data_IF_094455187123
#
_entry.id   IF_094455187123
#
_cell.length_a   1.000
_cell.length_b   1.000
_cell.length_c   1.000
_cell.angle_alpha   90.00
_cell.angle_beta   90.00
_cell.angle_gamma   90.00
#
_symmetry.space_group_name_H-M   'P 1'
#
loop_
_entity.id
_entity.type
_entity.pdbx_description
1 polymer ?
#
# COMPACT_ATOMS: atom_id res chain seq x y z
N UNK A 1 23.00 -11.56 9.92
CA UNK A 1 21.89 -12.86 10.57
C UNK A 1 20.67 -12.12 10.98
N UNK A 2 19.91 -12.48 9.84
CA UNK A 2 18.84 -11.78 9.96
C UNK A 2 17.58 -12.30 10.58
N UNK A 3 17.35 -11.78 11.85
CA UNK A 3 16.02 -12.22 12.59
C UNK A 3 15.14 -11.98 12.20
N UNK A 4 13.87 -12.81 11.68
CA UNK A 4 12.91 -12.64 11.14
C UNK A 4 11.80 -12.79 11.83
N UNK A 5 11.44 -11.64 12.92
CA UNK A 5 10.21 -11.60 14.31
C UNK A 5 9.32 -11.30 13.63
N UNK A 6 8.32 -12.39 14.35
CA UNK A 6 7.05 -11.89 13.96
C UNK A 6 5.82 -11.11 14.71
N UNK A 7 5.21 -10.50 14.17
CA UNK A 7 4.35 -9.65 14.52
C UNK A 7 3.80 -9.51 16.14
N UNK A 8 3.61 -9.37 16.71
CA UNK A 8 2.92 -9.25 18.10
C UNK A 8 1.95 -10.39 18.37
N UNK A 9 1.32 -11.50 18.55
CA UNK A 9 0.52 -12.60 19.07
C UNK A 9 -0.95 -11.58 18.99
N UNK A 10 -2.31 -12.53 18.73
CA UNK A 10 -3.62 -11.94 18.85
C UNK A 10 -3.77 -12.48 20.12
N UNK A 11 -2.93 -13.62 20.82
CA UNK A 11 -3.41 -14.28 22.13
C UNK A 11 -2.40 -14.42 22.93
N UNK A 12 -2.72 -14.04 24.07
CA UNK A 12 -1.59 -14.16 25.58
C UNK A 12 -1.11 -15.90 25.58
N UNK A 13 0.05 -16.01 25.50
CA UNK A 13 0.77 -17.32 25.67
C UNK A 13 -0.14 -18.26 26.84
N UNK A 14 0.04 -17.88 27.76
CA UNK A 14 0.00 -18.37 29.00
C UNK A 14 -1.92 -18.73 29.68
N UNK A 15 -2.53 -17.39 28.98
CA UNK A 15 -3.88 -17.71 29.46
C UNK A 15 -5.15 -17.73 27.95
N UNK A 16 -4.33 -18.10 26.43
CA UNK A 16 -5.01 -17.92 25.30
C UNK A 16 -6.14 -17.01 25.26
N UNK A 17 -6.08 -16.09 26.05
CA UNK A 17 -7.30 -14.94 25.84
C UNK A 17 -6.62 -14.27 24.99
N UNK A 18 -7.21 -13.17 24.30
CA UNK A 18 -6.91 -11.86 23.19
C UNK A 18 -6.24 -11.27 24.03
N UNK A 19 -5.59 -10.95 23.40
CA UNK A 19 -4.56 -9.44 23.75
C UNK A 19 -5.16 -7.80 23.46
N UNK A 20 -5.73 -7.80 24.29
CA UNK A 20 -6.67 -5.98 23.68
C UNK A 20 -6.25 -5.22 23.04
N UNK A 21 -6.43 -4.39 22.03
CA UNK A 21 -5.48 -3.37 21.28
C UNK A 21 -5.43 -2.40 22.06
N UNK A 22 -4.18 -1.47 22.05
CA UNK A 22 -3.84 -0.49 22.59
C UNK A 22 -3.19 -1.05 24.37
N UNK A 23 -3.56 -2.29 24.55
CA UNK A 23 -3.16 -2.46 25.97
C UNK A 23 -1.78 -2.96 25.96
N UNK A 24 -1.07 -3.42 27.26
CA UNK A 24 0.48 -3.35 27.34
C UNK A 24 0.32 -5.09 27.13
N UNK A 25 1.33 -5.41 26.43
CA UNK A 25 2.18 -6.94 26.29
C UNK A 25 3.35 -6.92 26.83
N UNK A 26 3.52 -8.38 27.02
CA UNK A 26 4.67 -8.64 27.88
C UNK A 26 5.78 -9.52 26.45
N UNK A 27 6.38 -9.43 25.46
CA UNK A 27 6.77 -10.15 24.80
C UNK A 27 8.28 -11.04 24.86
N UNK A 28 8.73 -12.35 24.50
CA UNK A 28 9.55 -12.96 24.96
C UNK A 28 10.29 -13.52 23.63
N UNK A 29 11.24 -13.53 23.50
CA UNK A 29 11.90 -14.28 23.23
C UNK A 29 12.71 -15.97 23.57
N UNK A 30 12.11 -17.13 23.74
CA UNK A 30 12.85 -17.87 23.93
C UNK A 30 13.40 -18.93 22.95
N UNK A 31 14.69 -19.95 22.86
CA UNK A 31 15.24 -20.60 22.25
C UNK A 31 14.24 -21.61 22.37
N UNK A 32 13.78 -22.66 21.32
CA UNK A 32 13.50 -23.87 21.53
C UNK A 32 13.65 -24.75 20.12
N UNK A 33 14.64 -25.79 20.61
CA UNK A 33 14.95 -26.80 19.69
C UNK A 33 15.86 -26.41 18.50
N UNK A 34 16.77 -25.23 18.96
CA UNK A 34 17.29 -24.34 17.94
C UNK A 34 16.64 -23.41 17.64
N UNK A 35 15.23 -22.81 17.39
CA UNK A 35 14.75 -21.76 16.64
C UNK A 35 14.12 -20.54 17.67
N UNK A 36 14.48 -19.53 17.14
CA UNK A 36 14.04 -18.36 18.39
C UNK A 36 12.29 -18.26 18.38
N UNK A 37 11.36 -18.09 19.41
CA UNK A 37 10.08 -18.50 19.24
C UNK A 37 9.75 -17.27 19.95
N UNK A 38 9.05 -16.04 19.28
CA UNK A 38 8.27 -14.94 20.44
C UNK A 38 7.25 -15.72 21.26
N UNK A 39 7.00 -15.09 22.20
CA UNK A 39 5.59 -15.44 22.58
C UNK A 39 5.16 -14.06 23.61
N UNK A 40 4.12 -13.89 23.27
CA UNK A 40 3.62 -12.57 23.85
C UNK A 40 2.33 -12.91 25.23
N UNK A 41 2.23 -11.97 26.04
CA UNK A 41 1.91 -12.71 27.22
C UNK A 41 1.19 -10.92 27.77
N UNK A 42 -0.24 -11.26 28.48
CA UNK A 42 -1.20 -10.32 29.06
C UNK A 42 -0.60 -10.02 29.94
N UNK A 43 -0.68 -8.80 30.55
CA UNK A 43 -0.48 -8.05 32.25
C UNK A 43 -0.99 -9.26 33.11
N UNK A 44 -2.34 -9.96 33.03
CA UNK A 44 -2.24 -10.78 33.89
C UNK A 44 -1.70 -12.18 33.75
N UNK A 45 -1.67 -12.92 32.27
CA UNK A 45 -0.73 -13.69 31.99
C UNK A 45 0.65 -13.67 31.94
N UNK A 46 1.10 -12.44 32.59
CA UNK A 46 2.47 -12.45 33.00
C UNK A 46 3.15 -13.00 33.94
N UNK A 47 4.05 -13.65 34.68
CA UNK A 47 4.50 -14.08 35.77
C UNK A 47 5.96 -14.06 35.50
N UNK A 48 6.92 -13.58 34.57
CA UNK A 48 8.24 -12.97 34.44
C UNK A 48 9.01 -14.05 33.26
N UNK A 49 9.32 -13.93 32.72
CA UNK A 49 10.51 -14.54 31.66
C UNK A 49 10.64 -15.80 31.60
N UNK A 50 9.90 -16.76 31.16
CA UNK A 50 10.44 -18.29 30.95
C UNK A 50 11.71 -18.53 31.05
N UNK A 51 12.15 -19.68 31.86
CA UNK A 51 13.52 -20.20 31.63
C UNK A 51 14.09 -20.32 30.31
N UNK A 52 14.84 -20.08 29.51
CA UNK A 52 15.16 -20.09 28.42
C UNK A 52 15.36 -19.03 27.15
N UNK A 53 14.50 -17.96 28.08
CA UNK A 53 14.46 -16.41 27.28
C UNK A 53 15.79 -16.05 26.94
N UNK A 54 15.95 -15.78 25.82
CA UNK A 54 16.94 -14.66 25.16
C UNK A 54 16.68 -13.18 25.16
N UNK A 55 15.69 -12.72 25.24
CA UNK A 55 15.00 -11.40 25.36
C UNK A 55 14.03 -10.97 25.76
N UNK A 56 13.47 -10.29 26.36
CA UNK A 56 12.11 -9.59 26.78
C UNK A 56 12.21 -8.25 26.87
N UNK A 57 10.81 -7.35 26.25
CA UNK A 57 10.41 -6.56 26.42
C UNK A 57 9.05 -6.08 26.63
N UNK A 58 9.24 -4.91 27.21
CA UNK A 58 7.32 -4.48 26.69
C UNK A 58 6.81 -3.80 25.82
N UNK A 59 5.63 -3.79 25.16
CA UNK A 59 5.27 -3.11 24.20
C UNK A 59 3.94 -3.21 24.45
N UNK A 60 3.08 -2.23 23.45
CA UNK A 60 1.30 -2.24 23.21
C UNK A 60 0.71 -3.00 22.28
N UNK A 61 0.08 -3.55 22.55
CA UNK A 61 -0.45 -4.25 21.15
C UNK A 61 -1.28 -3.41 20.32
N UNK A 62 -0.91 -3.18 19.05
CA UNK A 62 -1.39 -2.52 17.78
C UNK A 62 -2.43 -2.67 17.86
N UNK A 63 -3.10 -1.18 18.21
CA UNK A 63 -4.15 -0.87 17.46
C UNK A 63 -4.79 -1.56 16.15
N UNK A 64 -6.18 -2.61 15.61
CA UNK A 64 -6.36 -2.83 14.03
C UNK A 64 -6.18 -1.30 13.52
N UNK A 65 -5.36 -1.74 12.55
CA UNK A 65 -5.57 -0.84 11.50
C UNK A 65 -7.11 -0.58 10.81
N UNK A 66 -7.58 0.08 11.27
CA UNK A 66 -9.27 0.21 10.46
C UNK A 66 -9.22 0.27 9.01
N UNK A 67 -10.02 -0.56 8.55
CA UNK A 67 -10.34 -0.12 7.06
C UNK A 67 -8.83 0.42 6.53
N UNK A 68 -7.73 0.19 5.98
CA UNK A 68 -6.61 1.01 5.40
C UNK A 68 -7.14 0.32 3.89
N UNK A 69 -7.73 2.07 3.26
CA UNK A 69 -8.27 1.48 1.87
C UNK A 69 -7.49 0.38 1.24
N UNK A 70 -7.76 -0.69 0.92
CA UNK A 70 -6.65 -1.52 -0.16
C UNK A 70 -5.65 -0.84 -1.31
N UNK A 71 -4.70 -1.29 -0.60
CA UNK A 71 -3.95 -0.32 -1.66
C UNK A 71 -4.18 -1.03 -3.23
N UNK A 72 -4.41 0.62 -3.65
CA UNK A 72 -5.06 0.73 -5.03
C UNK A 72 -4.63 -0.54 -5.94
N UNK A 73 -5.43 -1.79 -6.53
CA UNK A 73 -5.03 -2.63 -7.19
C UNK A 73 -4.49 -1.74 -8.83
N UNK A 74 -3.46 -2.44 -8.90
CA UNK A 74 -2.63 -2.01 -9.71
C UNK A 74 -3.03 -2.28 -10.86
N UNK A 75 -3.75 -3.16 -11.37
CA UNK A 75 -4.43 -3.71 -12.28
C UNK A 75 -5.80 -3.31 -12.49
N UNK A 76 -6.39 -2.95 -11.69
CA UNK A 76 -7.85 -1.95 -11.62
C UNK A 76 -7.73 -0.44 -11.35
N UNK A 77 -6.19 0.15 -11.72
CA UNK A 77 -6.37 1.37 -11.77
C UNK A 77 -5.51 1.04 -13.53
N UNK A 78 -4.77 -0.12 -14.15
CA UNK A 78 -4.80 -0.20 -15.48
C UNK A 78 -5.85 0.06 -16.27
N UNK A 79 -6.64 -1.01 -15.92
CA UNK A 79 -7.97 -0.85 -16.42
C UNK A 79 -8.79 0.67 -16.42
N UNK A 80 -9.27 1.05 -15.56
CA UNK A 80 -9.43 2.33 -15.92
C UNK A 80 -8.99 3.38 -16.00
N UNK A 81 -7.70 3.35 -16.33
CA UNK A 81 -6.99 4.08 -17.64
C UNK A 81 -7.21 3.80 -18.73
N UNK A 82 -7.43 2.92 -19.31
CA UNK A 82 -7.90 2.11 -20.76
C UNK A 82 -9.19 2.77 -21.10
N UNK A 83 -10.24 2.73 -19.95
CA UNK A 83 -11.76 3.17 -20.49
C UNK A 83 -11.85 4.51 -20.45
N UNK A 84 -10.70 5.45 -19.68
CA UNK A 84 -10.70 6.60 -19.72
C UNK A 84 -10.15 7.33 -20.86
N UNK A 85 -9.51 6.47 -21.91
CA UNK A 85 -8.47 6.78 -22.75
C UNK A 85 -9.31 6.04 -24.13
N UNK A 86 -10.21 5.40 -24.16
CA UNK A 86 -11.31 5.11 -24.94
C UNK A 86 -12.78 6.12 -24.78
N UNK A 87 -12.86 6.08 -23.63
CA UNK A 87 -14.18 6.92 -23.59
C UNK A 87 -13.62 8.56 -24.35
N UNK A 88 -12.48 8.97 -24.38
CA UNK A 88 -12.23 10.58 -24.61
C UNK A 88 -12.57 11.70 -24.50
N UNK A 89 -13.26 11.71 -23.42
CA UNK A 89 -14.00 12.97 -22.59
C UNK A 89 -13.14 13.61 -22.62
N UNK A 90 -13.34 15.07 -23.31
CA UNK A 90 -12.48 16.01 -22.75
C UNK A 90 -12.49 16.57 -20.89
N UNK A 91 -13.58 16.23 -20.69
CA UNK A 91 -13.29 16.84 -19.28
C UNK A 91 -12.39 16.23 -18.29
N UNK A 92 -11.74 14.33 -18.45
CA UNK A 92 -11.33 13.90 -17.88
C UNK A 92 -9.85 13.95 -18.18
N UNK A 93 -9.31 14.77 -19.17
CA UNK A 93 -8.18 14.69 -19.52
C UNK A 93 -6.66 14.80 -18.66
N UNK A 94 -7.49 15.61 -17.39
CA UNK A 94 -6.45 15.73 -16.11
C UNK A 94 -6.73 14.75 -15.63
N UNK A 95 -7.62 13.74 -15.38
CA UNK A 95 -7.11 12.67 -14.97
C UNK A 95 -6.48 11.72 -15.63
N UNK A 96 -7.01 11.59 -16.89
CA UNK A 96 -6.23 10.99 -17.48
C UNK A 96 -4.43 10.57 -17.45
N UNK A 97 -4.00 12.14 -17.67
CA UNK A 97 -2.78 12.29 -17.68
C UNK A 97 -1.60 12.18 -16.08
N UNK A 98 -3.00 12.32 -14.80
CA UNK A 98 -1.86 11.72 -13.83
C UNK A 98 -2.57 10.65 -13.44
N UNK A 99 -3.47 10.03 -14.02
CA UNK A 99 -3.04 8.45 -13.91
C UNK A 99 -2.25 7.51 -14.47
N UNK A 100 -1.94 8.51 -15.60
CA UNK A 100 -0.86 7.75 -16.30
C UNK A 100 -0.01 7.70 -16.01
N UNK A 101 0.97 9.22 -15.31
CA UNK A 101 1.78 9.26 -14.24
C UNK A 101 1.88 8.44 -13.11
N UNK A 102 0.99 8.13 -12.49
CA UNK A 102 0.77 7.23 -11.61
C UNK A 102 1.28 5.72 -11.74
N UNK A 103 1.04 5.34 -12.84
CA UNK A 103 0.78 4.20 -14.06
C UNK A 103 2.67 3.75 -13.90
N UNK A 104 3.23 5.17 -14.69
CA UNK A 104 4.62 5.12 -14.63
C UNK A 104 5.16 4.83 -13.30
N UNK A 105 5.56 5.72 -11.91
CA UNK A 105 5.68 5.49 -10.67
C UNK A 105 5.71 3.62 -10.46
N UNK A 106 4.45 3.59 -10.72
CA UNK A 106 4.30 2.16 -10.90
C UNK A 106 4.45 0.88 -11.18
N UNK A 107 5.30 1.62 -12.68
CA UNK A 107 5.78 0.57 -13.89
C UNK A 107 4.84 -0.64 -14.16
N UNK A 108 3.76 -0.03 -14.30
CA UNK A 108 2.82 -0.64 -14.89
C UNK A 108 3.07 -0.19 -16.56
N UNK A 109 2.55 0.86 -16.41
CA UNK A 109 3.43 1.87 -17.99
C UNK A 109 4.69 2.15 -18.03
N UNK A 110 4.92 2.31 -18.91
CA UNK A 110 6.38 2.51 -19.76
C UNK A 110 6.31 4.09 -20.20
N UNK A 111 7.30 4.83 -20.56
CA UNK A 111 7.38 5.97 -21.50
C UNK A 111 8.25 5.29 -22.49
N UNK A 112 7.52 5.91 -23.88
CA UNK A 112 8.36 5.25 -24.95
C UNK A 112 9.06 6.47 -25.59
N UNK A 113 8.21 7.48 -25.66
CA UNK A 113 8.53 9.19 -25.95
C UNK A 113 7.50 9.68 -25.57
N UNK A 114 8.37 11.23 -26.55
CA UNK A 114 6.99 12.32 -26.52
C UNK A 114 6.94 13.07 -27.98
N UNK A 115 5.83 13.51 -27.86
CA UNK A 115 6.06 14.16 -29.63
C UNK A 115 4.98 15.45 -29.40
N UNK A 116 5.07 16.43 -30.20
CA UNK A 116 4.58 17.50 -30.23
C UNK A 116 3.50 17.49 -31.63
N UNK A 117 2.30 17.85 -31.09
CA UNK A 117 1.54 18.02 -32.25
C UNK A 117 0.70 19.76 -32.34
N UNK A 118 0.41 20.35 -33.19
CA UNK A 118 -0.02 21.81 -32.55
C UNK A 118 0.14 22.35 -32.06
N UNK A 119 1.56 22.92 -31.48
CA UNK A 119 1.83 23.05 -29.91
C UNK A 119 1.31 22.48 -28.66
N UNK A 120 1.09 21.50 -29.13
CA UNK A 120 0.10 20.57 -27.85
C UNK A 120 1.76 19.63 -27.52
N UNK A 121 1.96 19.16 -26.49
CA UNK A 121 2.92 18.32 -26.27
C UNK A 121 1.97 16.80 -25.70
N UNK A 122 2.19 15.38 -26.06
CA UNK A 122 1.96 14.37 -25.66
C UNK A 122 2.62 13.50 -25.63
N UNK A 123 2.97 12.62 -24.30
CA UNK A 123 3.16 11.35 -23.61
C UNK A 123 2.74 10.46 -24.29
N UNK A 124 3.43 9.70 -25.38
CA UNK A 124 3.92 8.27 -25.61
C UNK A 124 4.30 7.14 -24.87
N UNK A 125 3.01 6.40 -24.26
CA UNK A 125 3.06 5.57 -23.29
C UNK A 125 2.84 3.76 -23.95
N UNK A 126 3.35 3.12 -23.52
CA UNK A 126 3.16 1.43 -23.38
C UNK A 126 2.81 0.56 -22.06
N UNK A 127 1.95 -0.55 -22.10
CA UNK A 127 2.30 -1.05 -21.08
C UNK A 127 2.62 -2.19 -21.06
N UNK A 128 2.99 -2.61 -19.96
CA UNK A 128 4.13 -3.73 -19.51
C UNK A 128 3.96 -5.36 -20.11
N UNK A 129 2.44 -5.23 -20.48
CA UNK A 129 2.12 -6.87 -20.92
C UNK A 129 1.53 -6.68 -22.13
N UNK A 130 2.05 -5.28 -23.41
CA UNK A 130 1.57 -5.33 -23.95
C UNK A 130 0.56 -4.84 -24.67
N UNK A 131 0.30 -3.53 -23.87
CA UNK A 131 -1.30 -2.74 -24.02
C UNK A 131 -0.52 -1.47 -24.68
N UNK A 132 -1.42 -0.56 -24.99
CA UNK A 132 -1.15 0.55 -25.95
C UNK A 132 -0.58 0.11 -27.68
N UNK A 133 -0.36 1.25 -28.31
CA UNK A 133 0.34 2.24 -27.72
C UNK A 133 -0.88 3.12 -27.56
N UNK A 134 -0.92 4.65 -26.11
CA UNK A 134 -1.40 5.24 -26.00
C UNK A 134 -0.62 6.80 -26.23
N UNK A 135 -1.41 7.61 -26.20
CA UNK A 135 -0.87 8.85 -26.90
C UNK A 135 -1.85 10.16 -25.75
N UNK A 136 -1.37 10.32 -24.71
CA UNK A 136 -1.81 10.96 -23.51
C UNK A 136 -1.01 12.56 -23.58
N UNK A 137 -2.16 13.69 -23.95
CA UNK A 137 -2.07 15.24 -23.71
C UNK A 137 -1.25 15.53 -22.27
N UNK A 138 0.01 15.84 -22.49
CA UNK A 138 0.27 16.64 -21.56
C UNK A 138 -0.21 18.10 -20.92
N UNK A 139 -0.43 17.80 -19.85
CA UNK A 139 -1.42 18.66 -19.27
C UNK A 139 -0.58 20.17 -18.70
N UNK A 140 0.62 19.92 -18.65
CA UNK A 140 1.42 21.03 -17.89
C UNK A 140 1.11 21.60 -16.35
N UNK A 141 0.24 20.31 -15.57
CA UNK A 141 -0.14 20.63 -14.46
C UNK A 141 1.16 20.75 -13.33
N UNK A 142 1.18 22.26 -12.40
CA UNK A 142 1.63 22.01 -11.26
C UNK A 142 1.42 21.17 -10.34
N UNK A 143 2.63 21.36 -9.69
CA UNK A 143 2.59 20.04 -8.48
C UNK A 143 1.47 20.34 -7.14
N UNK A 144 1.20 21.60 -7.38
CA UNK A 144 -0.25 21.51 -6.46
C UNK A 144 -1.36 21.15 -7.15
N UNK A 145 -2.03 21.44 -8.34
CA UNK A 145 -2.31 20.36 -9.44
C UNK A 145 -2.76 19.26 -9.23
N UNK A 146 -1.56 18.63 -9.39
CA UNK A 146 -1.19 17.37 -9.13
C UNK A 146 -1.77 16.52 -8.10
N UNK A 147 -1.30 17.34 -6.86
CA UNK A 147 -2.14 17.07 -5.78
C UNK A 147 -3.76 17.28 -5.90
N UNK A 148 -4.15 17.78 -6.21
CA UNK A 148 -5.31 18.27 -6.15
C UNK A 148 -5.90 16.78 -6.48
N UNK A 149 -5.59 16.80 -8.29
CA UNK A 149 -6.35 15.42 -8.88
C UNK A 149 -6.16 14.16 -8.35
N UNK A 150 -4.98 13.85 -7.91
CA UNK A 150 -4.59 12.39 -7.30
C UNK A 150 -5.68 12.70 -5.99
N UNK A 151 -5.85 13.24 -5.07
CA UNK A 151 -6.87 13.14 -4.35
C UNK A 151 -8.61 13.15 -4.78
N UNK A 152 -8.82 14.10 -5.79
CA UNK A 152 -9.84 13.52 -6.40
C UNK A 152 -9.81 11.91 -6.82
N UNK A 153 -9.08 11.64 -7.53
CA UNK A 153 -8.87 10.20 -7.98
C UNK A 153 -9.25 9.18 -6.72
N UNK A 154 -8.31 9.58 -5.96
CA UNK A 154 -8.36 8.60 -4.99
C UNK A 154 -9.80 8.42 -4.27
N UNK A 155 -10.81 9.56 -3.67
CA UNK A 155 -12.09 9.34 -3.91
C UNK A 155 -12.55 9.29 -4.65
N UNK A 156 -12.43 9.11 -6.10
CA UNK A 156 -13.11 8.34 -7.25
C UNK A 156 -13.29 7.01 -7.16
N UNK A 157 -12.40 6.80 -7.10
CA UNK A 157 -11.22 5.00 -7.13
C UNK A 157 -12.03 4.73 -5.69
N UNK A 158 -12.06 5.22 -4.51
CA UNK A 158 -13.22 4.99 -3.64
C UNK A 158 -14.14 4.50 -3.41
N UNK A 159 -14.80 5.35 -4.13
CA UNK A 159 -16.77 4.89 -4.21
C UNK A 159 -16.84 4.34 -5.32
N UNK A 160 -16.21 3.99 -6.90
CA UNK A 160 -16.47 2.97 -7.31
C UNK A 160 -15.49 1.70 -7.18
N UNK A 161 -15.04 1.38 -6.16
CA UNK A 161 -14.40 0.23 -5.99
C UNK A 161 -15.03 -0.50 -4.79
N UNK A 162 -15.95 0.66 -3.93
CA UNK A 162 -16.60 0.18 -2.38
C UNK A 162 -18.24 -0.87 -2.93
#
# INVERSE_FOLDING_TARGET
MDYHLKPVGKTCAATGHELVPGSVCHSVLVEREGKLVRLDFSPEGWSGPPEGTVAHWKCRVPEPQGDRPQPLDTEGLMRYFEQLVEDADPSQEKFCYVLALLLLQKKRLKLEGSRVEDDVEYIELSGKHGEGPYSVRDQQLSDEEIREVQEALTKQLTTEWS
#
